data_IF_694436268165
#
_entry.id   IF_694436268165
#
_cell.length_a   1.000
_cell.length_b   1.000
_cell.length_c   1.000
_cell.angle_alpha   90.00
_cell.angle_beta   90.00
_cell.angle_gamma   90.00
#
_symmetry.space_group_name_H-M   'P 1'
#
loop_
_entity.id
_entity.type
_entity.pdbx_description
1 polymer ?
#
# COMPACT_ATOMS: atom_id res chain seq x y z
N UNK A 1 5.59 2.71 0.76
CA UNK A 1 6.11 1.40 0.34
C UNK A 1 4.89 1.19 -0.66
N UNK A 2 5.44 0.59 -1.94
CA UNK A 2 4.08 0.28 -2.83
C UNK A 2 5.12 -1.17 -3.32
N UNK A 3 3.50 -1.67 -3.51
CA UNK A 3 3.82 -3.33 -4.26
C UNK A 3 4.02 -3.64 -5.27
N UNK A 4 5.26 -4.37 -5.85
CA UNK A 4 5.46 -4.74 -7.22
C UNK A 4 5.74 -3.43 -8.08
N UNK A 5 6.99 -2.76 -7.93
CA UNK A 5 7.50 -1.62 -8.73
C UNK A 5 8.19 -2.23 -10.17
N UNK A 6 7.98 -1.61 -11.05
CA UNK A 6 8.04 -2.12 -12.53
C UNK A 6 9.22 -2.82 -12.49
N UNK A 7 10.49 -2.88 -11.76
CA UNK A 7 11.91 -3.52 -11.56
C UNK A 7 11.78 -5.06 -11.22
N UNK A 8 10.87 -5.25 -10.63
CA UNK A 8 10.08 -6.55 -9.79
C UNK A 8 10.13 -7.54 -11.08
N UNK A 9 9.21 -6.95 -12.31
CA UNK A 9 8.45 -7.71 -13.35
C UNK A 9 9.68 -8.60 -14.22
N UNK A 10 9.17 -9.95 -14.74
CA UNK A 10 10.51 -11.03 -15.12
C UNK A 10 10.40 -10.70 -16.80
N UNK A 11 9.69 -9.95 -17.21
CA UNK A 11 9.74 -9.67 -18.96
C UNK A 11 9.95 -8.10 -19.21
N UNK A 12 10.40 -7.61 -20.31
CA UNK A 12 10.86 -6.12 -20.08
C UNK A 12 9.57 -5.79 -20.84
N UNK A 13 8.33 -6.30 -21.73
CA UNK A 13 7.09 -5.61 -22.19
C UNK A 13 6.43 -5.59 -20.77
N UNK A 14 5.85 -6.73 -19.99
CA UNK A 14 5.39 -6.43 -18.85
C UNK A 14 6.12 -5.41 -17.48
N UNK A 15 7.29 -5.59 -17.65
CA UNK A 15 7.70 -4.45 -17.02
C UNK A 15 7.59 -2.53 -17.89
N UNK A 16 7.78 -2.54 -18.94
CA UNK A 16 7.21 -1.37 -19.69
C UNK A 16 5.93 -0.67 -18.72
N UNK A 17 4.94 -2.06 -19.21
CA UNK A 17 3.38 -1.73 -18.86
C UNK A 17 3.38 -1.53 -17.87
N UNK A 18 3.72 -2.32 -16.43
CA UNK A 18 3.93 -2.42 -14.98
C UNK A 18 4.36 -0.90 -14.77
N UNK A 19 5.38 0.23 -15.23
CA UNK A 19 6.35 1.43 -15.34
C UNK A 19 4.98 2.27 -15.46
N UNK A 20 4.24 2.03 -16.70
CA UNK A 20 3.26 3.36 -17.23
C UNK A 20 1.81 3.02 -16.32
N UNK A 21 1.36 1.62 -15.82
CA UNK A 21 0.47 2.07 -14.84
C UNK A 21 0.71 2.32 -13.52
N UNK A 22 2.37 2.19 -12.77
CA UNK A 22 2.84 3.39 -11.96
C UNK A 22 3.10 4.80 -11.46
N UNK A 23 3.22 4.94 -13.39
CA UNK A 23 3.42 6.27 -13.55
C UNK A 23 1.74 6.85 -13.23
N UNK A 24 1.07 6.44 -13.89
CA UNK A 24 -0.14 7.01 -13.94
C UNK A 24 -0.75 6.93 -12.12
N UNK A 25 -0.48 5.47 -11.44
CA UNK A 25 -0.94 5.65 -10.42
C UNK A 25 -0.39 6.70 -9.63
N UNK A 26 0.96 7.23 -9.58
CA UNK A 26 1.11 8.18 -9.25
C UNK A 26 0.74 9.58 -9.12
N UNK A 27 0.78 9.92 -10.33
CA UNK A 27 0.32 10.94 -10.83
C UNK A 27 -1.19 11.54 -10.19
N UNK A 28 -2.09 9.95 -10.64
CA UNK A 28 -3.35 10.35 -10.13
C UNK A 28 -4.00 10.72 -8.68
N UNK A 29 -3.08 10.57 -7.43
CA UNK A 29 -2.94 11.05 -6.03
C UNK A 29 -2.54 12.29 -5.84
N UNK A 30 -1.58 12.89 -7.16
CA UNK A 30 -1.08 14.33 -6.64
C UNK A 30 -1.73 15.32 -7.44
N UNK A 31 -2.32 15.25 -8.78
CA UNK A 31 -2.89 15.99 -9.55
C UNK A 31 -3.44 15.31 -11.02
N UNK A 32 -3.97 16.16 -11.82
CA UNK A 32 -5.02 14.97 -13.15
C UNK A 32 -3.90 14.91 -13.90
N UNK A 33 -3.66 13.66 -14.22
CA UNK A 33 -2.68 13.17 -14.83
C UNK A 33 -2.85 13.94 -16.45
N UNK A 34 -1.29 14.21 -16.49
CA UNK A 34 -1.35 14.51 -18.13
C UNK A 34 -1.96 13.93 -19.01
N UNK A 35 -2.56 14.37 -20.30
CA UNK A 35 -3.45 13.35 -21.51
C UNK A 35 -2.07 12.66 -21.99
N UNK A 36 -1.09 12.83 -22.22
CA UNK A 36 -0.21 11.73 -22.81
C UNK A 36 0.35 10.41 -22.06
N UNK A 37 -0.11 10.65 -20.50
CA UNK A 37 0.31 9.39 -19.64
C UNK A 37 -1.34 8.89 -19.27
N UNK A 38 -2.56 9.49 -19.47
CA UNK A 38 -3.19 8.57 -20.16
C UNK A 38 -3.65 8.05 -21.08
N UNK A 39 -3.26 8.52 -22.08
CA UNK A 39 -3.42 7.49 -23.47
C UNK A 39 -2.67 6.55 -23.44
N UNK A 40 -1.16 6.57 -23.26
CA UNK A 40 -0.02 5.97 -22.64
C UNK A 40 -1.06 4.51 -21.37
N UNK A 41 -1.57 4.87 -20.59
CA UNK A 41 -1.90 3.85 -19.53
C UNK A 41 -3.04 3.39 -20.35
N UNK A 42 -4.41 3.96 -21.46
CA UNK A 42 -5.77 3.51 -21.52
C UNK A 42 -4.81 2.56 -22.86
N UNK A 43 -3.86 2.66 -23.77
CA UNK A 43 -3.26 1.60 -24.65
C UNK A 43 -2.56 0.37 -23.90
N UNK A 44 -1.94 0.22 -22.57
CA UNK A 44 -1.56 -0.13 -22.22
C UNK A 44 -2.65 -1.58 -21.80
N UNK A 45 -3.83 -0.74 -21.24
CA UNK A 45 -5.29 -1.32 -20.94
C UNK A 45 -5.48 -2.25 -21.85
N UNK A 46 -5.88 -1.59 -23.32
CA UNK A 46 -5.89 -2.05 -24.36
C UNK A 46 -5.39 -3.24 -24.67
N UNK A 47 -3.74 -3.14 -24.79
CA UNK A 47 -3.16 -4.39 -25.35
C UNK A 47 -3.11 -5.73 -24.55
N UNK A 48 -3.20 -5.39 -23.38
CA UNK A 48 -3.33 -6.17 -22.48
C UNK A 48 -4.33 -6.86 -21.57
N UNK A 49 -5.46 -6.58 -22.26
CA UNK A 49 -6.76 -6.52 -21.98
C UNK A 49 -7.35 -6.58 -20.43
N UNK A 50 -6.32 -5.38 -19.82
CA UNK A 50 -6.93 -4.55 -18.66
C UNK A 50 -8.07 -4.01 -18.59
N UNK A 51 -8.89 -4.13 -17.39
CA UNK A 51 -9.97 -2.97 -17.25
C UNK A 51 -10.02 -1.53 -17.25
N UNK A 52 -10.05 -0.92 -18.13
CA UNK A 52 -9.80 0.64 -18.05
C UNK A 52 -10.28 1.73 -16.88
N UNK A 53 -11.95 0.95 -16.13
CA UNK A 53 -12.55 1.43 -14.99
C UNK A 53 -11.25 1.16 -13.71
N UNK A 54 -10.63 0.95 -13.93
CA UNK A 54 -9.80 0.24 -12.52
C UNK A 54 -8.35 1.37 -12.61
N UNK A 55 -8.13 1.53 -13.68
CA UNK A 55 -7.22 3.04 -13.70
C UNK A 55 -8.05 4.24 -13.54
N UNK A 56 -9.45 4.29 -14.59
CA UNK A 56 -10.21 5.78 -14.04
C UNK A 56 -10.32 5.70 -12.08
N UNK A 57 -10.88 4.78 -11.64
CA UNK A 57 -11.19 4.67 -10.10
C UNK A 57 -10.25 5.55 -9.25
N UNK A 58 -9.08 5.56 -10.13
CA UNK A 58 -7.64 5.94 -9.47
C UNK A 58 -7.74 7.47 -9.43
N UNK A 59 -8.49 7.72 -10.06
CA UNK A 59 -8.71 9.56 -10.15
C UNK A 59 -9.26 9.94 -8.87
N UNK A 60 -8.86 10.76 -8.50
CA UNK A 60 -9.20 11.50 -7.16
C UNK A 60 -9.72 12.98 -7.33
N UNK A 61 -10.94 13.35 -6.54
CA UNK A 61 -10.94 14.93 -6.76
C UNK A 61 -9.86 15.60 -6.73
N UNK A 62 -9.84 16.95 -6.94
CA UNK A 62 -8.43 17.79 -6.45
C UNK A 62 -8.39 18.33 -5.16
N UNK A 63 -7.33 17.54 -4.20
CA UNK A 63 -7.17 18.22 -2.66
C UNK A 63 -6.81 17.25 -1.64
N UNK A 64 -6.57 17.50 -0.89
CA UNK A 64 -6.72 16.62 0.14
C UNK A 64 -7.81 15.82 0.37
N UNK A 65 -8.03 14.43 0.29
CA UNK A 65 -9.21 13.28 0.87
C UNK A 65 -9.34 13.95 2.36
N UNK A 66 -10.95 14.13 2.34
CA UNK A 66 -11.26 13.65 3.78
C UNK A 66 -11.70 12.43 4.10
N UNK A 67 -10.96 12.48 4.98
CA UNK A 67 -11.18 10.88 5.64
C UNK A 67 -11.94 10.81 7.33
N UNK A 68 -13.32 10.89 7.22
CA UNK A 68 -14.86 11.05 8.48
C UNK A 68 -14.19 9.83 9.39
N UNK A 69 -14.48 8.75 8.33
CA UNK A 69 -14.29 7.30 9.14
C UNK A 69 -13.75 6.62 8.65
N UNK A 70 -13.71 4.81 9.23
CA UNK A 70 -12.73 4.08 8.77
C UNK A 70 -13.03 3.40 7.21
N UNK A 71 -14.66 3.28 7.18
CA UNK A 71 -14.91 2.91 5.91
C UNK A 71 -15.16 3.63 4.65
N UNK A 72 -14.53 5.14 5.32
CA UNK A 72 -14.03 6.35 4.27
C UNK A 72 -12.53 5.93 3.63
N UNK A 73 -11.88 5.61 5.28
CA UNK A 73 -10.44 5.58 4.80
C UNK A 73 -10.24 4.09 3.71
N UNK A 74 -11.07 2.49 3.92
CA UNK A 74 -10.79 1.66 3.02
C UNK A 74 -11.64 1.49 1.67
N UNK A 75 -12.59 2.48 1.50
CA UNK A 75 -13.06 3.30 0.10
C UNK A 75 -12.01 3.87 -0.40
N UNK A 76 -11.17 4.63 0.15
CA UNK A 76 -10.01 5.63 -0.16
C UNK A 76 -9.01 4.23 -1.04
N UNK A 77 -8.67 3.71 0.27
CA UNK A 77 -7.66 2.27 0.09
C UNK A 77 -8.05 1.51 -1.31
N UNK A 78 -9.14 1.76 -1.05
CA UNK A 78 -9.70 0.30 -2.72
C UNK A 78 -9.50 0.85 -4.14
N UNK A 79 -10.32 1.85 -3.80
CA UNK A 79 -10.45 3.15 -5.15
C UNK A 79 -8.50 3.67 -5.84
N UNK A 80 -8.06 3.70 -5.01
CA UNK A 80 -6.19 3.92 -5.45
C UNK A 80 -6.02 2.53 -5.00
N UNK A 81 -5.17 2.09 -4.24
CA UNK A 81 -3.99 0.90 -4.15
C UNK A 81 -4.96 -0.33 -4.91
N UNK A 82 -6.15 -0.25 -4.32
CA UNK A 82 -6.95 -1.68 -4.35
C UNK A 82 -7.51 -1.84 -6.10
N UNK A 83 -7.68 -0.51 -6.67
CA UNK A 83 -7.58 -0.88 -8.27
C UNK A 83 -6.52 -1.29 -8.87
N UNK A 84 -5.02 -0.27 -8.11
CA UNK A 84 -3.76 -0.42 -8.83
C UNK A 84 -3.68 -1.93 -8.97
N UNK A 85 -3.14 -2.73 -7.55
CA UNK A 85 -3.45 -3.98 -7.63
C UNK A 85 -3.90 -4.93 -7.84
N UNK A 86 -5.09 -4.61 -8.68
CA UNK A 86 -5.94 -5.44 -9.38
C UNK A 86 -5.31 -5.21 -10.83
N UNK A 87 -5.08 -4.05 -11.32
CA UNK A 87 -4.56 -3.41 -12.67
C UNK A 87 -3.11 -4.72 -12.87
N UNK A 88 -2.19 -4.94 -11.38
CA UNK A 88 -0.90 -5.64 -11.57
C UNK A 88 -1.32 -7.09 -11.73
N UNK A 89 -2.04 -7.43 -11.15
CA UNK A 89 -2.91 -8.93 -10.97
C UNK A 89 -2.80 -9.22 -12.18
N UNK A 90 -4.24 -8.65 -12.92
CA UNK A 90 -4.58 -8.71 -13.91
C UNK A 90 -3.15 -9.24 -15.07
N UNK A 91 -2.44 -7.93 -15.53
CA UNK A 91 -1.68 -8.16 -16.07
C UNK A 91 -0.09 -9.23 -15.76
N UNK A 92 -0.65 -9.61 -14.70
CA UNK A 92 0.34 -11.03 -14.17
C UNK A 92 -0.53 -12.30 -14.74
N UNK A 93 -1.30 -12.05 -14.93
CA UNK A 93 -2.86 -13.51 -15.57
C UNK A 93 -3.16 -13.67 -14.54
N UNK A 94 -3.58 -12.76 -13.30
CA UNK A 94 -4.74 -13.47 -12.26
C UNK A 94 -5.77 -12.89 -12.54
N UNK A 95 -6.66 -13.27 -13.82
CA UNK A 95 -8.08 -12.72 -14.00
C UNK A 95 -8.81 -13.38 -13.36
N UNK A 96 -9.32 -14.84 -12.48
CA UNK A 96 -10.17 -15.04 -11.93
C UNK A 96 -10.91 -13.99 -10.54
N UNK A 97 -11.66 -13.41 -10.57
CA UNK A 97 -12.76 -12.71 -10.19
C UNK A 97 -12.45 -13.15 -8.14
N UNK A 98 -12.16 -14.48 -7.49
CA UNK A 98 -12.03 -15.00 -6.64
C UNK A 98 -10.78 -14.56 -5.68
N UNK A 99 -9.32 -14.22 -6.63
CA UNK A 99 -8.22 -14.07 -5.85
C UNK A 99 -8.47 -12.00 -5.80
N UNK A 100 -9.62 -11.66 -6.22
CA UNK A 100 -9.76 -9.79 -6.28
C UNK A 100 -9.77 -9.47 -5.05
N UNK A 101 -10.24 -9.88 -3.75
CA UNK A 101 -10.70 -9.90 -2.60
C UNK A 101 -9.10 -9.86 -1.85
N UNK A 102 -8.34 -10.90 -1.64
CA UNK A 102 -7.24 -11.27 -1.31
C UNK A 102 -6.23 -10.18 -1.64
N UNK A 103 -6.51 -10.07 -2.92
CA UNK A 103 -5.45 -8.81 -3.45
C UNK A 103 -5.79 -7.50 -3.06
N UNK A 104 -6.84 -6.76 -2.87
CA UNK A 104 -7.52 -5.42 -2.15
C UNK A 104 -7.11 -5.48 -1.17
N UNK A 105 -7.21 -6.80 -0.08
CA UNK A 105 -6.69 -6.74 0.90
C UNK A 105 -5.08 -6.95 1.09
N UNK A 106 -4.49 -7.19 0.45
CA UNK A 106 -3.16 -6.83 0.29
C UNK A 106 -2.33 -5.67 -0.12
N UNK A 107 -3.38 -5.22 -0.57
CA UNK A 107 -3.27 -3.59 -0.95
C UNK A 107 -3.76 -2.41 -0.16
N UNK A 108 -4.33 -3.14 0.52
CA UNK A 108 -4.82 -2.44 1.86
C UNK A 108 -4.29 -2.03 3.21
N UNK A 109 -3.77 -3.19 3.15
CA UNK A 109 -2.40 -3.27 4.17
C UNK A 109 -1.25 -2.82 3.91
N UNK A 110 -0.49 -2.92 2.88
CA UNK A 110 0.10 -1.82 2.16
C UNK A 110 0.02 -0.44 2.72
N UNK A 111 -0.98 -0.02 2.03
CA UNK A 111 -1.68 1.31 2.14
C UNK A 111 -1.59 1.54 3.25
N UNK A 112 -2.16 1.08 4.44
CA UNK A 112 -2.25 1.03 5.88
C UNK A 112 -1.22 1.74 6.62
N UNK A 113 0.03 0.93 5.89
CA UNK A 113 1.53 0.48 6.27
C UNK A 113 2.04 1.55 5.91
N UNK A 114 1.90 1.88 4.86
CA UNK A 114 2.84 3.38 4.38
C UNK A 114 1.73 4.22 4.98
N UNK A 115 0.97 4.61 5.40
CA UNK A 115 0.13 5.85 5.74
C UNK A 115 0.60 5.94 7.30
N UNK A 116 1.08 4.88 7.97
CA UNK A 116 1.48 4.97 9.51
C UNK A 116 2.85 5.53 9.08
N UNK A 117 4.20 4.92 8.34
CA UNK A 117 5.24 5.64 7.98
C UNK A 117 5.44 6.57 7.50
N UNK A 118 4.53 7.46 6.85
CA UNK A 118 4.60 8.74 6.35
C UNK A 118 3.93 9.31 6.76
N UNK A 119 3.19 9.47 7.93
CA UNK A 119 2.35 10.53 8.62
C UNK A 119 2.92 11.33 8.91
N UNK A 120 4.14 11.74 8.95
CA UNK A 120 4.64 13.19 9.30
C UNK A 120 4.29 13.82 7.93
N UNK A 121 5.16 13.05 6.69
CA UNK A 121 5.14 13.91 5.28
C UNK A 121 4.11 13.97 4.86
N UNK A 122 3.04 13.18 5.14
CA UNK A 122 1.63 13.31 4.85
C UNK A 122 0.72 14.86 5.43
N UNK A 123 0.77 14.73 6.74
CA UNK A 123 0.06 16.06 7.38
C UNK A 123 0.91 17.19 7.06
N UNK A 124 2.80 17.28 6.91
CA UNK A 124 3.21 18.28 6.28
C UNK A 124 2.81 18.53 5.01
N UNK A 125 2.61 17.69 4.24
CA UNK A 125 1.89 17.59 2.76
C UNK A 125 -0.07 18.09 3.14
N UNK A 126 -0.40 18.54 3.79
CA UNK A 126 -1.66 18.52 4.07
C UNK A 126 -2.52 17.30 4.03
N UNK A 127 -2.29 15.94 4.51
CA UNK A 127 -2.79 15.05 4.28
C UNK A 127 -3.16 14.32 5.33
N UNK A 128 -4.10 13.51 5.43
CA UNK A 128 -4.43 12.75 6.82
C UNK A 128 -5.01 11.43 6.72
N UNK A 129 -4.42 10.46 6.44
CA UNK A 129 -5.18 9.33 6.76
C UNK A 129 -6.04 8.54 7.91
N UNK A 130 -5.82 9.03 8.81
CA UNK A 130 -6.46 8.84 10.41
C UNK A 130 -8.16 9.30 10.20
N UNK A 131 -8.54 8.41 10.41
CA UNK A 131 -10.17 8.80 10.56
C UNK A 131 -10.57 9.90 11.64
N UNK A 132 -11.21 10.97 11.36
CA UNK A 132 -11.42 12.03 11.76
C UNK A 132 -12.14 11.77 13.19
N UNK A 133 -13.34 10.77 13.19
CA UNK A 133 -14.32 10.06 14.14
C UNK A 133 -13.27 9.44 15.02
N UNK A 134 -11.74 8.73 14.59
CA UNK A 134 -11.09 8.48 15.92
C UNK A 134 -10.10 9.08 16.74
N UNK A 135 -9.62 10.11 15.81
CA UNK A 135 -9.23 11.39 16.30
C UNK A 135 -9.66 12.01 17.12
N UNK A 136 -11.10 12.42 17.08
CA UNK A 136 -11.99 13.32 17.82
C UNK A 136 -12.15 12.46 19.08
N UNK A 137 -12.10 10.72 19.36
CA UNK A 137 -12.73 9.86 20.46
C UNK A 137 -11.33 9.91 20.71
N UNK A 138 -10.13 10.41 20.58
CA UNK A 138 -8.73 10.01 21.26
C UNK A 138 -8.29 11.85 21.73
N UNK A 139 -9.32 12.39 21.72
CA UNK A 139 -8.74 14.16 22.03
C UNK A 139 -8.35 14.47 21.07
N UNK A 140 -7.56 14.52 19.89
CA UNK A 140 -6.43 14.68 19.02
C UNK A 140 -6.84 15.67 17.90
N UNK A 141 -6.51 16.75 17.79
CA UNK A 141 -6.23 16.99 16.59
C UNK A 141 -5.54 17.29 15.42
N UNK A 142 -5.79 17.71 14.45
CA UNK A 142 -4.34 17.21 12.97
C UNK A 142 -3.26 17.90 13.67
N UNK A 143 -3.64 19.24 14.44
CA UNK A 143 -2.25 19.97 14.39
C UNK A 143 -1.45 19.17 15.83
N UNK A 144 -2.63 18.63 17.20
CA UNK A 144 -1.51 17.79 18.19
C UNK A 144 -0.89 16.38 17.43
N UNK A 145 -1.10 16.23 16.18
CA UNK A 145 -0.23 15.34 15.51
C UNK A 145 1.20 15.44 14.65
N UNK A 146 1.15 17.32 14.68
CA UNK A 146 2.56 17.67 14.13
C UNK A 146 2.74 18.09 15.87
N UNK A 147 2.56 18.58 16.66
CA UNK A 147 3.06 19.22 17.73
C UNK A 147 3.35 18.29 18.69
N UNK A 148 2.68 17.17 19.66
CA UNK A 148 2.60 16.20 20.38
C UNK A 148 2.89 14.84 19.71
N UNK A 149 4.06 14.63 19.66
CA UNK A 149 4.91 13.55 19.10
C UNK A 149 5.31 11.83 19.72
N UNK A 150 4.90 12.10 20.87
CA UNK A 150 4.98 11.17 21.89
C UNK A 150 3.75 10.94 22.80
N UNK A 151 2.77 11.66 22.72
CA UNK A 151 1.26 11.25 23.95
C UNK A 151 0.36 10.02 23.76
N UNK A 152 -0.04 9.21 24.70
CA UNK A 152 -0.23 7.80 24.63
C UNK A 152 -1.78 8.19 23.94
N UNK A 153 -2.18 9.26 24.00
CA UNK A 153 -3.52 9.52 23.08
C UNK A 153 -2.98 8.96 21.53
N UNK A 154 -1.95 9.46 20.87
CA UNK A 154 -1.55 9.66 19.41
C UNK A 154 -0.95 7.92 19.91
N UNK A 155 -0.30 7.28 20.66
CA UNK A 155 0.63 6.10 20.66
C UNK A 155 -0.90 5.18 20.49
N UNK A 156 -2.09 5.22 20.94
CA UNK A 156 -3.16 4.42 20.66
C UNK A 156 -3.88 4.52 19.65
N UNK A 157 -3.94 6.10 19.25
CA UNK A 157 -4.28 5.65 17.46
C UNK A 157 -3.68 4.90 16.45
N UNK A 158 -2.07 5.59 16.62
CA UNK A 158 -0.92 4.78 16.05
C UNK A 158 -1.50 3.01 16.51
N UNK A 159 -1.53 2.81 16.61
CA UNK A 159 -1.53 1.08 17.51
C UNK A 159 -3.18 0.70 16.69
N UNK A 160 -4.28 1.38 17.38
CA UNK A 160 -5.51 1.65 15.73
C UNK A 160 -5.12 0.83 14.39
N UNK A 161 -3.98 1.94 14.05
CA UNK A 161 -3.81 2.29 12.25
C UNK A 161 -3.23 0.47 11.84
N UNK A 162 -2.45 0.14 13.15
CA UNK A 162 -1.40 -0.51 13.29
C UNK A 162 -1.75 -1.95 12.94
N UNK A 163 -2.71 -2.45 14.01
CA UNK A 163 -3.90 -3.47 14.15
C UNK A 163 -4.45 -3.97 13.16
N UNK A 164 -5.39 -2.58 12.46
CA UNK A 164 -6.18 -2.47 11.00
C UNK A 164 -5.15 -3.27 9.61
N UNK A 165 -4.01 -2.60 9.73
CA UNK A 165 -2.93 -3.44 8.75
C UNK A 165 -2.34 -4.76 9.01
N UNK A 166 -2.10 -4.97 10.30
CA UNK A 166 -1.99 -6.66 10.65
C UNK A 166 -3.19 -7.70 10.23
N UNK A 167 -4.65 -7.09 10.29
CA UNK A 167 -6.09 -8.13 9.69
C UNK A 167 -5.82 -7.89 8.64
N UNK A 168 -5.54 -7.13 7.92
CA UNK A 168 -5.25 -7.19 6.26
C UNK A 168 -4.60 -7.22 5.95
N UNK A 169 -3.36 -7.74 6.81
CA UNK A 169 -2.12 -9.06 6.05
C UNK A 169 -2.63 -10.57 6.77
N UNK A 170 -3.29 -10.74 7.64
CA UNK A 170 -3.94 -11.65 7.76
C UNK A 170 -4.87 -11.98 6.69
N UNK A 171 -5.85 -11.20 6.72
CA UNK A 171 -6.47 -11.68 5.48
C UNK A 171 -6.28 -12.26 4.05
N UNK A 172 -4.95 -11.21 3.66
CA UNK A 172 -4.73 -11.87 2.48
C UNK A 172 -4.28 -13.08 2.46
N UNK A 173 -3.63 -13.98 3.51
CA UNK A 173 -2.55 -15.16 3.66
C UNK A 173 -2.74 -16.20 2.08
N UNK A 174 -4.35 -16.10 1.95
CA UNK A 174 -4.37 -17.10 0.66
C UNK A 174 -3.56 -16.36 -0.16
N UNK A 175 -2.92 -15.64 -0.40
CA UNK A 175 -2.42 -15.25 -1.87
C UNK A 175 -0.98 -16.41 -1.88
N UNK A 176 -0.08 -16.79 -0.64
CA UNK A 176 0.47 -17.27 -0.80
C UNK A 176 0.81 -18.93 -0.97
N UNK A 177 -0.88 -19.53 -1.48
CA UNK A 177 -1.10 -20.72 -2.29
C UNK A 177 -1.43 -19.90 -3.37
N UNK A 178 -2.51 -19.29 -3.48
CA UNK A 178 -3.15 -18.47 -4.44
C UNK A 178 -2.65 -18.50 -5.87
N UNK A 179 -1.49 -17.48 -5.21
CA UNK A 179 -0.41 -16.90 -6.74
C UNK A 179 1.23 -18.34 -6.95
N UNK A 180 1.45 -17.92 -8.01
CA UNK A 180 2.56 -18.69 -8.58
C UNK A 180 3.64 -18.09 -8.96
N UNK A 181 4.80 -19.30 -9.18
CA UNK A 181 6.16 -18.43 -9.55
C UNK A 181 6.86 -17.69 -8.86
N UNK A 182 6.82 -16.50 -9.49
CA UNK A 182 7.60 -14.81 -9.84
C UNK A 182 6.93 -14.32 -8.69
N UNK A 183 5.49 -14.03 -8.87
CA UNK A 183 4.33 -13.32 -8.22
C UNK A 183 4.26 -13.63 -6.53
N UNK A 184 4.33 -15.16 -6.37
CA UNK A 184 4.20 -15.77 -5.16
C UNK A 184 5.56 -15.20 -4.29
N UNK A 185 6.51 -15.38 -4.86
CA UNK A 185 7.69 -14.98 -4.30
C UNK A 185 7.89 -13.53 -3.87
N UNK A 186 7.14 -12.54 -4.47
CA UNK A 186 7.11 -10.96 -4.30
C UNK A 186 6.35 -10.84 -3.72
N UNK A 187 4.98 -11.61 -3.64
CA UNK A 187 3.74 -11.41 -2.39
C UNK A 187 4.85 -11.73 -1.32
N UNK A 188 5.24 -12.98 -1.33
CA UNK A 188 5.77 -13.14 0.12
C UNK A 188 7.14 -12.59 0.96
N UNK A 189 7.54 -11.78 0.09
CA UNK A 189 9.19 -10.63 0.45
C UNK A 189 8.20 -9.33 0.95
N UNK A 190 6.85 -8.84 0.09
CA UNK A 190 6.19 -7.33 0.31
C UNK A 190 5.24 -7.73 1.73
N UNK A 191 4.53 -8.69 1.83
CA UNK A 191 3.58 -9.04 3.23
C UNK A 191 4.66 -9.71 4.54
N UNK A 192 5.90 -10.03 4.00
CA UNK A 192 6.60 -10.21 5.39
C UNK A 192 7.16 -8.82 5.64
N UNK A 193 8.17 -7.83 4.67
CA UNK A 193 8.51 -6.56 4.81
C UNK A 193 7.79 -5.71 5.81
N UNK A 194 6.25 -6.09 5.12
CA UNK A 194 5.11 -5.38 5.89
C UNK A 194 5.02 -5.45 7.23
N UNK A 195 4.63 -6.83 7.62
CA UNK A 195 4.48 -7.22 8.64
C UNK A 195 5.88 -6.90 9.43
N UNK A 196 6.80 -6.89 9.25
CA UNK A 196 8.17 -6.51 9.78
C UNK A 196 8.64 -4.94 9.96
N UNK A 197 7.64 -4.54 9.42
CA UNK A 197 7.76 -3.13 9.40
C UNK A 197 6.71 -2.21 10.58
N UNK A 198 5.76 -3.42 10.21
CA UNK A 198 4.53 -3.14 11.64
C UNK A 198 5.21 -3.25 13.41
N UNK A 199 6.39 -4.54 12.74
CA UNK A 199 6.69 -4.53 14.60
C UNK A 199 8.15 -3.48 14.47
N UNK A 200 8.23 -3.72 13.39
CA UNK A 200 9.56 -2.24 14.11
C UNK A 200 8.82 -0.83 15.06
N UNK A 201 7.51 -0.86 13.93
CA UNK A 201 7.00 0.71 14.10
C UNK A 201 6.46 0.56 16.14
N UNK A 202 5.75 -0.69 16.22
CA UNK A 202 5.46 -1.34 17.50
C UNK A 202 6.73 -1.08 18.71
N UNK A 203 7.84 -1.31 18.19
CA UNK A 203 9.19 -1.73 18.75
C UNK A 203 9.50 -0.16 19.20
N UNK A 204 9.09 1.20 18.56
CA UNK A 204 9.51 2.05 18.58
C UNK A 204 8.61 2.94 19.05
N UNK A 205 7.75 2.37 20.13
CA UNK A 205 6.71 2.89 20.79
C UNK A 205 6.09 3.64 20.10
N UNK A 206 5.76 3.66 18.62
CA UNK A 206 5.15 4.09 17.47
C UNK A 206 5.76 5.58 17.38
N UNK A 207 6.98 6.04 17.67
CA UNK A 207 7.76 7.30 17.27
C UNK A 207 7.90 7.15 15.41
N UNK A 208 6.70 7.37 15.21
CA UNK A 208 7.31 7.72 13.73
C UNK A 208 7.67 9.43 13.65
N UNK A 209 7.95 10.31 14.11
CA UNK A 209 8.25 11.48 13.77
C UNK A 209 9.79 11.29 14.04
N UNK A 210 10.43 10.62 15.26
CA UNK A 210 11.61 11.86 15.18
C UNK A 210 12.97 11.19 14.29
N UNK A 211 12.66 9.79 13.23
CA UNK A 211 13.38 9.23 12.26
C UNK A 211 12.67 9.19 11.23
N UNK A 212 12.45 8.95 10.02
CA UNK A 212 12.37 8.54 8.69
C UNK A 212 11.92 6.99 9.03
N UNK A 213 10.54 6.61 8.93
CA UNK A 213 10.65 5.00 9.06
C UNK A 213 10.83 4.55 7.68
N UNK A 214 12.27 4.23 7.24
CA UNK A 214 12.71 4.04 6.24
C UNK A 214 12.30 2.48 5.82
N UNK A 215 11.62 1.97 5.56
CA UNK A 215 11.90 1.04 4.66
C UNK A 215 13.23 0.52 4.59
N UNK A 216 14.12 0.22 5.76
CA UNK A 216 15.57 -0.05 5.32
C UNK A 216 15.08 -1.81 4.34
N UNK A 217 14.70 -1.58 3.22
CA UNK A 217 14.74 -2.59 2.61
C UNK A 217 16.66 -3.40 2.10
N UNK A 218 17.24 -2.67 3.01
CA UNK A 218 19.00 -2.82 3.63
C UNK A 218 19.00 -3.76 4.39
N UNK A 219 17.78 -4.46 5.19
CA UNK A 219 17.92 -5.66 5.72
C UNK A 219 17.75 -6.77 4.83
N UNK A 220 17.57 -7.09 3.55
CA UNK A 220 17.46 -7.69 2.29
C UNK A 220 18.30 -8.95 2.99
N UNK A 221 19.46 -9.15 3.23
CA UNK A 221 19.94 -10.12 3.39
C UNK A 221 19.07 -11.03 4.27
N UNK A 222 18.99 -10.87 5.42
CA UNK A 222 18.52 -11.90 6.64
C UNK A 222 16.79 -11.98 6.26
N UNK A 223 16.22 -11.25 5.73
CA UNK A 223 14.69 -11.78 5.34
C UNK A 223 14.87 -12.57 3.84
N UNK A 224 15.74 -12.30 2.99
CA UNK A 224 15.80 -13.46 1.95
C UNK A 224 16.51 -14.53 2.17
N UNK A 225 17.84 -14.49 3.16
CA UNK A 225 18.52 -15.72 3.22
C UNK A 225 17.30 -16.98 4.14
N UNK A 226 16.50 -16.12 4.92
CA UNK A 226 15.28 -16.86 5.77
C UNK A 226 13.92 -17.21 4.72
N UNK A 227 13.81 -16.60 3.78
CA UNK A 227 13.10 -17.10 2.74
C UNK A 227 13.53 -17.63 1.53
N UNK A 228 15.05 -18.06 1.74
CA UNK A 228 15.63 -18.76 0.44
C UNK A 228 15.97 -20.39 0.89
N UNK A 229 16.54 -19.92 2.39
CA UNK A 229 17.20 -21.48 3.09
C UNK A 229 16.33 -21.75 4.01
N UNK A 230 14.95 -21.03 4.26
CA UNK A 230 14.46 -22.18 5.58
C UNK A 230 13.44 -23.01 5.11
N UNK A 231 13.64 -23.95 4.15
CA UNK A 231 13.46 -25.06 3.80
C UNK A 231 14.37 -25.75 3.53
N UNK A 232 15.73 -26.04 4.14
CA UNK A 232 16.35 -27.22 4.40
C UNK A 232 16.50 -27.36 5.82
N UNK A 233 15.83 -28.08 6.15
CA UNK A 233 15.29 -28.68 7.62
C UNK A 233 14.32 -29.13 8.42
N UNK A 234 13.34 -29.68 7.70
CA UNK A 234 12.54 -30.45 8.51
C UNK A 234 11.89 -31.22 7.83
#
# INVERSE_FOLDING_TARGET
MTPFPPSDWPREELRQAASVLWDWHRAAQIEVPPRVLREKAYNVCKKFDLPVHLVDAQLLEQGAPTIETSEDLFSYADATAGSHALLLAKLAGYTSNWIEDPIKQFARAIFLTRSVCLLKEDIEAGRCFIPADILAKGNVTKVDLVRYTSSQAIRSILWKQVVRARDAYASCKTLNTDLKGWSRRRFRVYWTGGLHILGYIESRGFNVWSKPIKPTFVRRTKIYWQIYFGKAGR
#
